data_IF_655971249959
#
_entry.id   IF_655971249959
#
_cell.length_a   1.000
_cell.length_b   1.000
_cell.length_c   1.000
_cell.angle_alpha   90.00
_cell.angle_beta   90.00
_cell.angle_gamma   90.00
#
_symmetry.space_group_name_H-M   'P 1'
#
loop_
_entity.id
_entity.type
_entity.pdbx_description
1 polymer ?
#
# COMPACT_ATOMS: atom_id res chain seq x y z
N UNK A 1 -10.40 -9.38 48.26
CA UNK A 1 -10.65 -10.20 47.35
C UNK A 1 -10.50 -9.13 45.78
N UNK A 2 -9.28 -8.82 44.96
CA UNK A 2 -8.90 -7.80 44.53
C UNK A 2 -9.73 -7.90 43.24
N UNK A 3 -10.11 -6.45 42.64
CA UNK A 3 -10.97 -6.27 41.88
C UNK A 3 -10.63 -6.28 40.43
N UNK A 4 -11.15 -7.68 39.83
CA UNK A 4 -10.84 -8.14 38.41
C UNK A 4 -11.89 -7.69 37.39
N UNK A 5 -12.89 -6.40 37.95
CA UNK A 5 -13.70 -6.04 36.69
C UNK A 5 -13.37 -5.08 36.26
N UNK A 6 -12.23 -3.76 36.97
CA UNK A 6 -11.84 -3.18 35.92
C UNK A 6 -10.82 -3.60 34.62
N UNK A 7 -10.02 -4.36 35.06
CA UNK A 7 -9.61 -4.88 33.84
C UNK A 7 -9.54 -5.48 32.82
N UNK A 8 -11.09 -6.00 33.10
CA UNK A 8 -11.93 -6.95 31.85
C UNK A 8 -12.30 -5.33 30.72
N UNK A 9 -12.72 -5.15 31.77
CA UNK A 9 -13.59 -3.66 31.09
C UNK A 9 -12.91 -2.95 30.08
N UNK A 10 -11.54 -2.24 30.52
CA UNK A 10 -10.06 -1.78 29.61
C UNK A 10 -10.16 -2.57 28.44
N UNK A 11 -9.98 -4.28 29.01
CA UNK A 11 -9.48 -5.02 27.62
C UNK A 11 -10.55 -5.32 26.39
N UNK A 12 -12.46 -4.98 27.53
CA UNK A 12 -13.23 -5.16 26.20
C UNK A 12 -13.21 -3.57 25.53
N UNK A 13 -12.93 -2.92 26.06
CA UNK A 13 -12.86 -1.41 25.51
C UNK A 13 -11.55 -1.38 24.50
N UNK A 14 -10.16 -1.86 24.77
CA UNK A 14 -9.02 -2.04 23.94
C UNK A 14 -9.65 -3.00 22.79
N UNK A 15 -10.36 -4.18 22.90
CA UNK A 15 -10.83 -4.85 21.91
C UNK A 15 -11.91 -4.77 21.46
N UNK A 16 -12.86 -3.57 21.58
CA UNK A 16 -13.99 -2.82 20.59
C UNK A 16 -13.66 -1.74 19.97
N UNK A 17 -12.45 -1.13 20.43
CA UNK A 17 -11.96 -0.04 19.68
C UNK A 17 -10.80 -0.58 18.72
N UNK A 18 -10.48 -2.07 18.81
CA UNK A 18 -9.56 -2.71 17.47
C UNK A 18 -10.50 -3.29 16.50
N UNK A 19 -11.70 -3.59 17.03
CA UNK A 19 -12.55 -4.10 16.15
C UNK A 19 -12.83 -2.99 14.95
N UNK A 20 -13.07 -1.88 16.05
CA UNK A 20 -14.12 -0.56 15.07
C UNK A 20 -13.10 -0.33 14.10
N UNK A 21 -11.43 -0.33 14.14
CA UNK A 21 -10.76 -0.16 13.22
C UNK A 21 -10.61 -1.02 11.97
N UNK A 22 -10.37 -2.45 12.12
CA UNK A 22 -10.57 -3.69 11.16
C UNK A 22 -11.75 -3.34 10.42
N UNK A 23 -12.92 -2.56 10.28
CA UNK A 23 -13.77 -2.25 9.38
C UNK A 23 -14.13 -0.86 8.82
N UNK A 24 -13.21 0.11 9.86
CA UNK A 24 -13.24 1.28 9.55
C UNK A 24 -13.18 1.91 8.22
N UNK A 25 -13.89 2.45 7.27
CA UNK A 25 -14.48 2.77 6.09
C UNK A 25 -13.30 4.36 6.08
N UNK A 26 -12.10 4.35 5.66
CA UNK A 26 -11.40 5.40 5.92
C UNK A 26 -11.19 6.33 4.34
N UNK A 27 -12.65 6.25 3.75
CA UNK A 27 -12.88 7.02 2.90
C UNK A 27 -12.78 8.88 2.80
N UNK A 28 -13.05 8.74 4.04
CA UNK A 28 -13.42 10.59 4.67
C UNK A 28 -11.68 11.01 4.53
N UNK A 29 -10.84 10.23 5.53
CA UNK A 29 -9.67 10.03 5.41
C UNK A 29 -8.66 10.65 4.20
N UNK A 30 -9.15 10.12 3.08
CA UNK A 30 -8.58 9.83 1.76
C UNK A 30 -9.18 10.86 0.71
N UNK A 31 -10.31 11.69 1.46
CA UNK A 31 -10.99 12.82 0.67
C UNK A 31 -10.58 14.32 0.87
N UNK A 32 -9.90 14.32 0.03
CA UNK A 32 -8.91 15.81 -0.13
C UNK A 32 -10.31 17.15 0.34
N UNK A 33 -10.07 17.89 0.41
CA UNK A 33 -11.08 19.39 0.80
C UNK A 33 -10.85 20.13 -0.80
N UNK A 34 -9.93 19.79 -1.33
CA UNK A 34 -9.02 20.28 -2.58
C UNK A 34 -8.73 19.26 -3.59
N UNK A 35 -8.94 19.94 -4.81
CA UNK A 35 -7.78 19.41 -6.09
C UNK A 35 -6.68 19.58 -6.03
N UNK A 36 -5.89 18.74 -6.73
CA UNK A 36 -4.64 18.71 -6.83
C UNK A 36 -4.21 19.73 -7.79
N UNK A 37 -2.69 20.28 -7.85
CA UNK A 37 -2.29 21.00 -8.71
C UNK A 37 -1.17 19.73 -9.51
N UNK A 38 -1.02 18.59 -9.67
CA UNK A 38 -0.48 17.77 -10.53
C UNK A 38 -0.51 16.44 -9.63
N UNK A 39 -0.30 15.69 -11.45
CA UNK A 39 -0.36 14.09 -10.60
C UNK A 39 0.85 13.95 -9.20
N UNK A 40 1.74 13.98 -9.19
CA UNK A 40 2.87 14.22 -8.22
C UNK A 40 2.35 14.58 -7.03
N UNK A 41 1.87 15.96 -7.07
CA UNK A 41 1.01 16.39 -5.74
C UNK A 41 -0.04 15.04 -4.91
N UNK A 42 -0.81 15.24 -6.11
CA UNK A 42 -1.78 14.06 -5.42
C UNK A 42 -1.45 12.68 -5.02
N UNK A 43 -0.37 11.84 -5.81
CA UNK A 43 0.42 10.76 -5.55
C UNK A 43 1.39 10.75 -4.22
N UNK A 44 1.69 11.90 -3.78
CA UNK A 44 2.54 12.14 -2.68
C UNK A 44 1.58 12.30 -1.56
N UNK A 45 0.28 13.05 -1.57
CA UNK A 45 -0.28 13.16 -0.02
C UNK A 45 -1.16 12.21 0.02
N UNK A 46 -1.62 11.26 -0.94
CA UNK A 46 -1.98 10.00 -0.73
C UNK A 46 -0.80 8.93 -0.19
N UNK A 47 0.27 9.06 -0.68
CA UNK A 47 1.33 7.83 -0.42
C UNK A 47 1.94 8.61 1.36
N UNK A 48 1.69 9.83 2.12
CA UNK A 48 1.75 10.46 2.97
C UNK A 48 0.68 9.96 3.79
N UNK A 49 -0.34 10.46 3.49
CA UNK A 49 -1.92 10.03 4.59
C UNK A 49 -1.75 8.32 4.89
N UNK A 50 -1.36 7.87 3.36
CA UNK A 50 -1.88 6.24 3.65
C UNK A 50 -0.52 6.14 4.48
N UNK A 51 0.69 6.12 4.79
CA UNK A 51 1.53 5.64 5.76
C UNK A 51 0.90 6.63 7.31
N UNK A 52 0.64 7.64 7.46
CA UNK A 52 -0.22 7.89 9.02
C UNK A 52 -1.18 6.87 9.17
N UNK A 53 -1.58 6.14 8.46
CA UNK A 53 -2.91 5.25 8.80
C UNK A 53 -2.25 4.02 8.49
N UNK A 54 -1.06 3.86 8.77
CA UNK A 54 -0.37 2.21 8.53
C UNK A 54 -0.50 1.74 7.07
N UNK A 55 -1.14 2.15 5.79
CA UNK A 55 -1.12 1.57 5.17
C UNK A 55 -0.15 2.00 3.74
N UNK A 56 0.19 1.05 2.96
CA UNK A 56 1.03 1.55 1.90
C UNK A 56 0.45 1.51 0.28
N UNK A 57 0.00 2.19 -0.32
CA UNK A 57 -0.09 3.24 -1.43
C UNK A 57 0.48 2.76 -2.84
N UNK A 58 -0.17 2.37 -3.54
CA UNK A 58 1.20 1.94 -5.25
C UNK A 58 0.07 2.46 -5.80
N UNK A 59 0.95 2.71 -6.86
CA UNK A 59 0.21 3.44 -8.35
C UNK A 59 0.00 1.96 -9.02
N UNK A 60 -1.54 1.44 -9.25
CA UNK A 60 -2.10 0.59 -10.26
C UNK A 60 -2.07 0.80 -11.39
N UNK A 61 -2.47 2.18 -11.63
CA UNK A 61 -2.21 2.19 -13.38
C UNK A 61 -2.13 3.76 -12.97
N UNK A 62 -1.39 4.17 -14.36
CA UNK A 62 -1.28 5.63 -14.46
C UNK A 62 -1.08 6.10 -16.30
N UNK A 63 -1.91 6.74 -16.65
CA UNK A 63 -1.92 7.48 -17.90
C UNK A 63 -1.75 8.81 -17.93
N UNK A 64 -0.89 9.73 -18.56
CA UNK A 64 -0.88 10.63 -18.42
C UNK A 64 -1.88 11.92 -19.71
N UNK A 65 -2.94 10.94 -20.21
CA UNK A 65 -3.27 11.53 -21.10
C UNK A 65 -3.07 11.92 -22.70
N UNK A 66 -3.84 12.56 -23.06
CA UNK A 66 -2.63 13.26 -24.26
C UNK A 66 -4.08 13.99 -25.13
N UNK A 67 -3.53 14.58 -26.24
CA UNK A 67 -4.67 16.02 -26.99
C UNK A 67 -5.53 15.95 -26.61
N UNK A 68 -6.65 14.38 -26.90
CA UNK A 68 -7.62 14.23 -26.79
C UNK A 68 -8.25 13.59 -25.63
N UNK A 69 -7.22 13.33 -24.53
CA UNK A 69 -7.65 12.65 -23.23
C UNK A 69 -7.11 13.11 -22.38
N UNK A 70 -7.77 13.45 -20.65
CA UNK A 70 -7.05 13.87 -19.71
C UNK A 70 -6.51 12.51 -18.97
N UNK A 71 -5.35 13.36 -18.08
CA UNK A 71 -4.16 12.25 -17.24
C UNK A 71 -5.33 12.24 -16.08
N UNK A 72 -4.87 10.58 -16.11
CA UNK A 72 -5.58 9.75 -14.52
C UNK A 72 -4.29 8.97 -14.12
N UNK A 73 -4.45 8.81 -12.52
CA UNK A 73 -3.58 7.57 -12.22
C UNK A 73 -4.89 7.27 -10.79
N UNK A 74 -4.42 5.73 -10.88
CA UNK A 74 -5.38 5.37 -9.81
C UNK A 74 -4.19 4.65 -8.79
N UNK A 75 -4.17 4.66 -7.69
CA UNK A 75 -3.62 4.48 -6.36
C UNK A 75 -4.60 2.85 -5.66
N UNK A 76 -3.89 1.62 -5.26
CA UNK A 76 -4.56 0.82 -4.62
C UNK A 76 -3.64 0.83 -3.37
N UNK A 77 -3.89 -0.23 -2.54
CA UNK A 77 -3.49 -0.46 -1.46
C UNK A 77 -2.23 -1.81 -2.13
N UNK A 78 -1.11 -1.78 -1.31
CA UNK A 78 0.26 -2.57 -2.27
C UNK A 78 -0.48 -3.79 -1.64
N UNK A 79 -0.97 -4.36 -0.63
CA UNK A 79 -1.82 -6.02 -0.93
C UNK A 79 -2.93 -6.14 -1.88
N UNK A 80 -3.10 -5.28 -2.85
CA UNK A 80 -4.67 -5.08 -3.60
C UNK A 80 -4.11 -6.14 -4.69
N UNK A 81 -4.71 -6.87 -4.90
CA UNK A 81 -4.93 -8.22 -5.80
C UNK A 81 -4.31 -9.51 -5.75
N UNK A 82 -4.07 -10.24 -6.39
CA UNK A 82 -3.45 -11.47 -6.24
C UNK A 82 -2.76 -11.76 -6.95
N UNK A 83 -0.96 -12.53 -6.67
CA UNK A 83 0.04 -13.00 -7.49
C UNK A 83 -0.28 -13.72 -9.04
N UNK A 84 0.21 -13.39 -9.64
CA UNK A 84 -0.30 -13.98 -11.57
C UNK A 84 0.35 -15.70 -11.06
N UNK A 85 -0.80 -16.24 -11.01
CA UNK A 85 -0.17 -17.85 -10.76
C UNK A 85 0.65 -17.91 -12.01
N UNK A 86 1.76 -18.64 -12.05
CA UNK A 86 2.39 -19.70 -13.42
C UNK A 86 1.58 -20.24 -14.61
N UNK A 87 0.68 -20.70 -13.60
CA UNK A 87 -0.51 -21.37 -14.72
C UNK A 87 -1.43 -20.35 -15.14
N UNK A 88 -0.96 -18.97 -15.42
CA UNK A 88 -2.02 -18.41 -15.98
C UNK A 88 -1.14 -17.38 -17.64
N UNK A 89 0.26 -17.95 -17.54
CA UNK A 89 0.70 -18.32 -18.72
C UNK A 89 0.45 -19.24 -19.85
N UNK A 90 -0.89 -19.29 -19.81
CA UNK A 90 -1.78 -19.74 -20.68
C UNK A 90 -2.81 -18.77 -21.65
N UNK A 91 -2.04 -18.28 -22.66
CA UNK A 91 -2.44 -17.49 -23.21
C UNK A 91 -3.74 -17.66 -23.94
N UNK A 92 -4.45 -16.26 -24.24
CA UNK A 92 -5.84 -16.28 -24.60
C UNK A 92 -6.26 -17.15 -25.41
N UNK A 93 -6.83 -18.50 -25.37
CA UNK A 93 -6.86 -19.50 -26.37
C UNK A 93 -7.52 -20.72 -26.19
N UNK A 94 -8.75 -21.10 -25.31
CA UNK A 94 -9.72 -22.04 -25.76
C UNK A 94 -9.87 -22.83 -24.61
N UNK A 95 -11.18 -22.94 -23.97
CA UNK A 95 -11.43 -23.59 -22.97
C UNK A 95 -11.34 -24.83 -23.23
N UNK A 96 -10.39 -25.37 -22.11
CA UNK A 96 -9.90 -26.98 -21.81
C UNK A 96 -10.58 -27.50 -20.62
N UNK A 97 -11.75 -28.52 -20.59
CA UNK A 97 -11.96 -29.00 -19.32
C UNK A 97 -11.79 -28.78 -18.00
N UNK A 98 -12.22 -28.09 -17.49
CA UNK A 98 -12.90 -28.91 -16.18
C UNK A 98 -12.71 -30.62 -15.75
N UNK A 99 -11.56 -30.97 -15.63
CA UNK A 99 -11.70 -32.81 -15.09
C UNK A 99 -11.79 -32.01 -13.22
N UNK A 100 -12.93 -32.76 -13.08
CA UNK A 100 -13.90 -32.33 -11.57
C UNK A 100 -12.98 -34.16 -11.87
N UNK A 101 -11.89 -33.55 -10.68
CA UNK A 101 -11.92 -35.15 -9.59
C UNK A 101 -11.52 -34.26 -8.74
N UNK A 102 -12.16 -34.89 -7.36
CA UNK A 102 -12.85 -34.48 -6.08
C UNK A 102 -11.94 -35.65 -5.28
N UNK A 103 -12.31 -34.92 -3.93
CA UNK A 103 -12.20 -35.82 -2.88
C UNK A 103 -10.80 -36.15 -2.48
N UNK A 104 -9.71 -34.86 -1.84
CA UNK A 104 -10.14 -34.77 -0.48
C UNK A 104 -9.69 -33.43 0.22
N UNK A 105 -10.22 -32.43 0.48
CA UNK A 105 -9.76 -31.27 1.27
C UNK A 105 -9.60 -31.65 2.76
N UNK A 106 -8.66 -30.89 3.22
CA UNK A 106 -8.26 -30.80 4.58
C UNK A 106 -7.07 -31.47 4.83
N UNK A 107 -5.82 -31.64 3.93
CA UNK A 107 -4.31 -31.81 4.31
C UNK A 107 -3.48 -31.87 3.34
N UNK A 108 -3.66 -30.48 2.41
CA UNK A 108 -2.64 -30.05 1.23
C UNK A 108 -2.46 -28.20 1.55
N UNK A 109 -2.85 -27.83 2.66
CA UNK A 109 -2.33 -26.55 3.10
C UNK A 109 -1.45 -26.23 3.88
N UNK A 110 -0.49 -27.36 3.95
CA UNK A 110 0.69 -27.04 4.90
C UNK A 110 2.01 -27.24 4.90
N UNK A 111 2.48 -27.33 3.62
CA UNK A 111 3.38 -27.41 2.51
C UNK A 111 3.35 -26.83 1.41
N UNK A 112 3.37 -25.30 1.10
CA UNK A 112 3.83 -24.43 0.21
C UNK A 112 4.25 -23.76 1.53
N UNK A 113 5.75 -23.56 1.48
CA UNK A 113 6.50 -22.48 2.21
C UNK A 113 6.18 -21.32 1.93
N UNK A 114 5.73 -20.67 2.80
CA UNK A 114 4.68 -19.48 3.37
C UNK A 114 6.00 -17.82 2.75
N UNK A 115 6.24 -18.39 1.45
CA UNK A 115 7.09 -17.19 0.98
C UNK A 115 6.02 -16.00 0.50
N UNK A 116 6.42 -15.33 1.84
CA UNK A 116 5.49 -14.13 2.37
C UNK A 116 4.70 -13.46 0.89
N UNK A 117 3.30 -13.78 0.74
CA UNK A 117 2.49 -13.30 -0.41
C UNK A 117 1.48 -12.00 0.01
N UNK A 118 2.48 -10.97 0.71
CA UNK A 118 1.76 -9.84 0.82
C UNK A 118 0.65 -9.36 0.43
N UNK A 119 0.07 -9.78 -1.03
CA UNK A 119 -1.47 -9.59 -1.78
C UNK A 119 -2.22 -10.16 -0.47
N UNK A 120 -3.23 -9.72 -0.16
CA UNK A 120 -4.40 -10.18 -0.01
C UNK A 120 -5.74 -9.97 -0.86
N UNK A 121 -5.66 -9.85 -1.56
CA UNK A 121 -7.19 -8.76 -2.44
C UNK A 121 -7.34 -7.57 -2.56
N UNK A 122 -6.77 -6.54 -1.44
CA UNK A 122 -7.42 -5.77 -1.00
C UNK A 122 -8.00 -4.92 -2.29
N UNK A 123 -9.27 -4.61 -1.73
CA UNK A 123 -10.21 -3.88 -2.54
C UNK A 123 -10.04 -1.84 -2.43
N UNK A 124 -9.13 -1.65 -1.50
CA UNK A 124 -9.19 0.03 -1.64
C UNK A 124 -8.68 0.44 -3.03
N UNK A 125 -9.15 1.03 -3.18
CA UNK A 125 -8.81 2.09 -4.60
C UNK A 125 -9.17 3.54 -4.20
N UNK A 126 -8.63 4.36 -5.25
CA UNK A 126 -8.67 5.43 -5.12
C UNK A 126 -8.33 5.73 -6.75
N UNK A 127 -8.63 6.53 -7.53
CA UNK A 127 -8.97 7.24 -8.81
C UNK A 127 -8.96 9.00 -8.53
N UNK A 128 -7.93 8.90 -9.39
CA UNK A 128 -7.77 10.60 -9.25
C UNK A 128 -7.61 11.19 -11.12
N UNK A 129 -8.30 12.25 -11.33
CA UNK A 129 -8.58 12.45 -13.08
C UNK A 129 -8.55 14.23 -13.26
N UNK A 130 -7.00 14.36 -14.31
CA UNK A 130 -7.42 15.45 -14.26
C UNK A 130 -8.38 16.22 -15.24
N UNK A 131 -8.52 17.57 -14.64
CA UNK A 131 -9.77 18.20 -15.43
C UNK A 131 -8.98 19.33 -16.83
N UNK A 132 -10.07 19.90 -17.42
CA UNK A 132 -9.77 20.88 -18.26
C UNK A 132 -8.90 21.88 -17.81
N UNK A 133 -8.66 22.50 -16.47
CA UNK A 133 -8.38 23.12 -15.88
C UNK A 133 -6.94 22.48 -15.51
N UNK A 134 -6.27 21.62 -15.28
CA UNK A 134 -5.09 21.06 -15.16
C UNK A 134 -5.12 20.86 -13.95
N UNK A 135 -5.89 20.88 -13.20
CA UNK A 135 -6.40 20.40 -12.03
C UNK A 135 -6.56 18.96 -11.63
N UNK A 136 -6.55 17.63 -10.59
CA UNK A 136 -6.39 17.17 -10.34
C UNK A 136 -7.75 15.90 -9.30
N UNK A 137 -8.85 16.07 -9.39
CA UNK A 137 -9.78 15.56 -8.68
C UNK A 137 -10.07 14.08 -8.51
N UNK A 138 -10.32 13.59 -6.87
CA UNK A 138 -9.98 12.91 -6.27
C UNK A 138 -11.51 11.98 -6.12
N UNK A 139 -11.35 10.75 -6.43
CA UNK A 139 -13.16 9.63 -6.26
C UNK A 139 -12.13 8.65 -5.54
N UNK A 140 -12.68 8.52 -4.16
CA UNK A 140 -12.42 7.28 -3.48
C UNK A 140 -13.32 5.93 -3.55
N UNK A 141 -12.87 5.38 -4.71
CA UNK A 141 -14.00 4.16 -5.01
C UNK A 141 -13.79 3.38 -4.13
N UNK A 142 -13.13 2.66 -3.18
CA UNK A 142 -13.43 2.05 -2.52
C UNK A 142 -12.44 2.74 -0.74
N UNK A 143 -13.02 3.12 0.43
CA UNK A 143 -12.22 3.44 1.31
C UNK A 143 -11.93 2.09 2.24
N UNK A 144 -12.42 0.85 1.79
CA UNK A 144 -12.20 -0.48 3.00
C UNK A 144 -10.81 -1.01 2.81
N UNK A 145 -10.23 -1.29 3.71
CA UNK A 145 -9.16 -2.26 3.66
C UNK A 145 -9.97 -3.81 3.94
N UNK A 146 -9.57 -4.70 4.01
CA UNK A 146 -9.60 -6.10 4.18
C UNK A 146 -8.40 -6.53 5.04
N UNK A 147 -7.60 -5.97 5.86
CA UNK A 147 -6.91 -6.28 6.49
C UNK A 147 -6.42 -5.09 7.62
N UNK A 148 -5.86 -5.43 8.16
CA UNK A 148 -5.31 -4.48 9.30
C UNK A 148 -4.41 -3.73 9.15
N UNK A 149 -3.84 -2.81 9.48
CA UNK A 149 -2.78 -1.61 9.22
C UNK A 149 -1.57 -2.17 9.32
N UNK A 150 -0.11 -1.86 8.76
CA UNK A 150 0.99 -2.71 8.84
C UNK A 150 1.28 -2.57 10.70
N UNK A 151 2.13 -3.06 11.54
CA UNK A 151 2.71 -3.25 12.51
C UNK A 151 4.38 -2.16 12.37
N UNK A 152 4.79 -2.34 11.10
CA UNK A 152 5.97 -1.52 10.78
C UNK A 152 6.47 -1.64 9.28
N UNK A 153 6.43 -0.44 8.83
CA UNK A 153 6.59 -0.02 7.01
C UNK A 153 7.78 -0.43 6.59
N UNK A 154 9.02 -1.49 7.55
CA UNK A 154 9.92 -2.22 7.21
C UNK A 154 9.84 -3.13 5.45
N UNK A 155 10.79 -3.08 4.53
CA UNK A 155 10.57 -4.18 3.54
C UNK A 155 9.12 -3.91 2.63
N UNK A 156 8.26 -2.71 2.74
CA UNK A 156 7.62 -2.18 2.03
C UNK A 156 7.74 -1.41 0.58
N UNK A 157 6.99 -1.95 -0.03
CA UNK A 157 8.03 -1.06 -1.51
C UNK A 157 7.91 0.19 -1.59
N UNK A 158 7.45 0.98 -0.37
CA UNK A 158 7.86 2.62 -0.49
C UNK A 158 9.21 2.69 0.23
N UNK A 159 9.49 1.72 1.35
CA UNK A 159 10.80 1.60 1.97
C UNK A 159 11.75 1.96 1.19
N UNK A 160 11.99 1.33 -0.40
CA UNK A 160 13.08 1.57 -1.26
C UNK A 160 12.74 2.61 -1.82
N UNK A 161 12.14 3.66 -1.79
CA UNK A 161 12.22 4.88 -2.40
C UNK A 161 12.54 5.98 -1.86
N UNK A 162 13.51 6.48 -2.35
CA UNK A 162 14.17 8.18 -2.07
C UNK A 162 13.85 8.75 -2.46
N UNK A 163 13.26 10.35 -1.92
CA UNK A 163 13.13 11.39 -2.32
C UNK A 163 14.24 12.46 -3.08
N UNK A 164 13.83 13.07 -3.67
CA UNK A 164 14.74 13.84 -4.49
C UNK A 164 16.01 14.46 -3.79
N UNK A 165 15.58 14.74 -2.09
CA UNK A 165 17.02 15.34 -1.29
C UNK A 165 17.57 14.02 -0.79
N UNK A 166 17.23 13.19 -0.75
CA UNK A 166 17.78 11.62 -0.40
C UNK A 166 18.66 11.43 -1.22
N UNK A 167 18.13 11.18 -2.77
CA UNK A 167 18.72 11.11 -4.21
C UNK A 167 19.94 11.62 -3.79
N UNK A 168 19.83 12.94 -4.14
CA UNK A 168 21.07 14.01 -4.24
C UNK A 168 22.26 13.53 -2.87
N UNK A 169 21.83 13.33 -1.64
CA UNK A 169 22.48 13.07 -0.85
C UNK A 169 23.30 11.66 -1.01
N UNK A 170 22.41 10.75 -1.66
CA UNK A 170 23.18 9.64 -2.06
C UNK A 170 23.98 9.59 -3.33
N UNK A 171 23.94 10.62 -4.00
CA UNK A 171 24.81 10.89 -5.40
C UNK A 171 25.86 11.71 -4.78
N UNK A 172 25.89 12.82 -4.08
CA UNK A 172 27.11 13.50 -3.15
C UNK A 172 27.96 12.31 -2.65
N UNK A 173 27.46 11.46 -1.35
CA UNK A 173 28.27 10.89 -0.78
C UNK A 173 28.61 9.78 -1.52
N UNK A 174 28.20 9.13 -2.75
CA UNK A 174 28.58 7.76 -3.23
C UNK A 174 29.97 8.44 -4.55
N UNK A 175 29.96 10.08 -4.86
CA UNK A 175 30.99 10.29 -5.52
C UNK A 175 32.12 10.55 -4.45
N UNK A 176 31.76 10.56 -3.35
CA UNK A 176 32.53 10.81 -1.80
C UNK A 176 33.07 10.16 -1.60
N UNK A 177 33.24 8.16 -2.23
CA UNK A 177 33.42 7.26 -1.98
C UNK A 177 32.83 6.82 -0.30
N UNK A 178 32.03 7.48 0.31
CA UNK A 178 31.12 6.89 1.23
C UNK A 178 30.80 5.63 1.41
N UNK A 179 30.82 4.77 2.53
CA UNK A 179 30.21 3.29 2.44
C UNK A 179 28.70 3.42 2.53
N UNK A 180 27.74 2.24 2.00
CA UNK A 180 26.78 2.31 1.92
C UNK A 180 25.50 2.53 3.33
N UNK A 181 26.28 2.29 4.21
CA UNK A 181 26.17 1.82 6.06
C UNK A 181 26.12 3.55 5.95
N UNK A 182 26.88 4.38 5.93
CA UNK A 182 27.27 5.45 6.52
C UNK A 182 26.29 6.93 5.71
N UNK A 183 25.87 6.61 4.14
CA UNK A 183 24.85 7.06 3.66
C UNK A 183 23.77 6.55 4.01
N UNK A 184 23.35 5.65 4.44
CA UNK A 184 22.31 5.00 5.22
C UNK A 184 21.72 5.65 6.20
N UNK A 185 23.11 5.54 7.33
CA UNK A 185 23.05 6.77 8.45
C UNK A 185 22.65 7.58 8.43
N UNK A 186 23.22 8.48 7.34
CA UNK A 186 23.13 9.76 7.03
C UNK A 186 21.36 10.17 6.50
N UNK A 187 20.75 9.21 6.04
CA UNK A 187 18.93 9.61 5.45
C UNK A 187 18.48 9.19 6.73
N UNK A 188 18.72 8.22 7.51
CA UNK A 188 17.46 8.14 8.31
C UNK A 188 18.04 9.77 9.82
N UNK A 189 19.01 9.91 9.63
CA UNK A 189 19.45 11.10 10.56
C UNK A 189 18.69 12.37 10.00
N UNK A 190 18.16 12.39 8.61
CA UNK A 190 18.06 13.39 7.96
C UNK A 190 16.03 13.27 7.74
N UNK A 191 15.64 11.94 7.81
CA UNK A 191 14.51 11.60 7.56
C UNK A 191 14.49 10.16 8.83
N UNK A 192 13.70 11.11 9.89
CA UNK A 192 13.04 9.77 11.22
C UNK A 192 12.38 8.79 10.62
N UNK A 193 11.69 8.95 10.02
CA UNK A 193 10.66 7.86 9.10
C UNK A 193 11.31 6.87 8.14
N UNK A 194 12.45 6.98 7.95
CA UNK A 194 13.50 6.26 7.10
C UNK A 194 13.45 5.18 7.42
N UNK A 195 12.52 4.01 7.24
CA UNK A 195 12.58 2.56 7.87
C UNK A 195 13.28 1.63 6.68
N UNK A 196 14.60 1.99 6.09
CA UNK A 196 15.34 1.54 5.21
C UNK A 196 16.12 0.57 5.79
N UNK A 197 16.44 -0.26 4.99
CA UNK A 197 17.09 -1.42 6.11
C UNK A 197 18.68 -1.34 5.31
N UNK A 198 19.34 -2.22 5.48
CA UNK A 198 20.25 -2.28 4.57
C UNK A 198 20.38 -3.86 3.95
#
# INVERSE_FOLDING_TARGET
MEDCTATVQEEVELEVMLISTIFSDYKDTFTPCRPFPSREAAVSWFQMIGRENMFVLVTKHSDAGGIKRRGRVKLACERSGTYRGMSQRVGKGKAAKISLKSRNDEEEEKAKTQTGTKKCGCHFLINVKENADSLWYVTVLCGRHNHEPVKNLDGHSFARRLDKGEQEVVVQMTKGNVKPRDILNTLKQKDVRNVSTM
#
